data_IF_424942158972
#
_entry.id   IF_424942158972
#
_cell.length_a   1.000
_cell.length_b   1.000
_cell.length_c   1.000
_cell.angle_alpha   90.00
_cell.angle_beta   90.00
_cell.angle_gamma   90.00
#
_symmetry.space_group_name_H-M   'P 1'
#
loop_
_entity.id
_entity.type
_entity.pdbx_description
1 polymer ?
#
# COMPACT_ATOMS: atom_id res chain seq x y z
N UNK A 1 12.53 -66.92 -32.85
CA UNK A 1 13.53 -67.95 -33.73
C UNK A 1 14.83 -67.09 -33.23
N UNK A 2 15.36 -67.24 -32.74
CA UNK A 2 16.92 -67.85 -32.11
C UNK A 2 17.89 -67.64 -33.00
N UNK A 3 19.46 -67.37 -32.40
CA UNK A 3 19.81 -67.68 -31.00
C UNK A 3 20.71 -66.48 -30.76
N UNK A 4 20.82 -66.66 -29.30
CA UNK A 4 22.20 -66.89 -28.76
C UNK A 4 23.52 -66.48 -29.63
N UNK A 5 24.46 -66.66 -29.20
CA UNK A 5 25.45 -66.18 -27.62
C UNK A 5 27.33 -66.24 -27.82
N UNK A 6 27.39 -64.95 -27.43
CA UNK A 6 28.83 -65.37 -26.53
C UNK A 6 29.29 -64.99 -25.75
N UNK A 7 29.72 -65.52 -24.49
CA UNK A 7 29.75 -65.01 -22.93
C UNK A 7 31.64 -66.02 -23.10
N UNK A 8 32.78 -65.34 -22.46
CA UNK A 8 33.43 -65.92 -22.15
C UNK A 8 34.53 -64.44 -21.17
N UNK A 9 34.90 -64.94 -20.23
CA UNK A 9 35.15 -65.60 -18.55
C UNK A 9 36.30 -65.36 -17.91
N UNK A 10 36.22 -64.83 -17.04
CA UNK A 10 37.14 -65.05 -15.70
C UNK A 10 38.96 -64.53 -16.38
N UNK A 11 39.83 -64.22 -15.09
CA UNK A 11 40.25 -65.04 -13.87
C UNK A 11 40.39 -63.51 -12.96
N UNK A 12 39.91 -64.16 -11.53
CA UNK A 12 40.90 -63.39 -10.04
C UNK A 12 41.59 -64.05 -9.62
N UNK A 13 43.02 -62.56 -8.99
CA UNK A 13 43.43 -63.54 -7.46
C UNK A 13 44.06 -61.77 -6.85
N UNK A 14 43.57 -62.62 -5.70
CA UNK A 14 43.81 -61.80 -4.17
C UNK A 14 45.75 -62.26 -4.28
N UNK A 15 46.30 -61.70 -3.51
CA UNK A 15 46.09 -61.37 -1.36
C UNK A 15 47.54 -60.56 -1.47
N UNK A 16 46.93 -60.07 -0.31
CA UNK A 16 47.42 -59.56 1.04
C UNK A 16 49.04 -58.34 1.38
N UNK A 17 48.51 -57.43 2.18
CA UNK A 17 50.35 -57.34 2.87
C UNK A 17 50.40 -55.54 3.07
N UNK A 18 50.07 -55.53 3.92
CA UNK A 18 49.99 -54.44 5.09
C UNK A 18 51.45 -53.42 5.30
N UNK A 19 51.32 -52.06 4.95
CA UNK A 19 51.64 -50.85 6.47
C UNK A 19 51.38 -49.96 5.92
N UNK A 20 51.30 -49.45 7.34
CA UNK A 20 50.71 -47.38 7.50
C UNK A 20 51.32 -46.83 7.21
N UNK A 21 50.50 -45.64 7.02
CA UNK A 21 51.30 -44.06 7.26
C UNK A 21 50.14 -42.90 7.12
N UNK A 22 49.83 -42.44 8.05
CA UNK A 22 49.19 -41.76 8.14
C UNK A 22 48.62 -40.42 7.34
N UNK A 23 47.55 -40.10 7.45
CA UNK A 23 47.28 -38.79 7.06
C UNK A 23 46.09 -38.39 7.75
N UNK A 24 46.10 -36.79 8.51
CA UNK A 24 45.57 -36.75 9.32
C UNK A 24 44.20 -36.57 8.50
N UNK A 25 42.89 -37.16 9.20
CA UNK A 25 41.17 -36.55 8.61
C UNK A 25 40.85 -34.77 9.67
N UNK A 26 41.06 -33.97 8.30
CA UNK A 26 40.54 -32.50 9.03
C UNK A 26 39.14 -33.25 7.50
N UNK A 27 38.06 -33.04 9.14
CA UNK A 27 37.05 -33.37 9.50
C UNK A 27 36.93 -31.35 9.22
N UNK A 28 36.97 -31.13 8.13
CA UNK A 28 36.34 -29.83 7.85
C UNK A 28 34.79 -30.29 7.77
N UNK A 29 34.18 -29.67 9.09
CA UNK A 29 32.51 -29.33 9.50
C UNK A 29 32.11 -28.41 8.42
N UNK A 30 31.64 -28.34 7.32
CA UNK A 30 31.21 -27.56 6.52
C UNK A 30 29.83 -26.71 7.19
N UNK A 31 30.35 -25.65 7.66
CA UNK A 31 29.73 -24.49 8.15
C UNK A 31 28.37 -24.08 7.05
N UNK A 32 27.59 -24.80 7.64
CA UNK A 32 26.25 -24.66 6.42
C UNK A 32 25.78 -22.60 6.19
N UNK A 33 27.07 -22.07 6.16
CA UNK A 33 26.87 -20.78 5.56
C UNK A 33 27.01 -20.62 4.08
N UNK A 34 25.78 -21.16 3.29
CA UNK A 34 25.91 -21.43 1.74
C UNK A 34 26.30 -19.45 1.15
N UNK A 35 27.42 -20.03 0.10
CA UNK A 35 28.03 -19.50 -0.83
C UNK A 35 26.60 -18.02 -0.66
N UNK A 36 26.95 -16.75 -0.57
CA UNK A 36 25.72 -15.78 -0.32
C UNK A 36 25.94 -15.61 -1.65
N UNK A 37 27.17 -15.24 -2.71
CA UNK A 37 27.29 -14.82 -3.87
C UNK A 37 26.76 -15.99 -5.11
N UNK A 38 26.71 -17.39 -4.13
CA UNK A 38 26.18 -18.51 -5.79
C UNK A 38 24.61 -18.49 -5.59
N UNK A 39 23.96 -17.45 -4.08
CA UNK A 39 22.08 -17.69 -3.96
C UNK A 39 22.06 -16.26 -4.66
N UNK A 40 22.56 -15.17 -5.02
CA UNK A 40 22.10 -14.52 -5.75
C UNK A 40 21.80 -14.83 -7.14
N UNK A 41 23.39 -15.24 -7.69
CA UNK A 41 22.68 -16.00 -9.76
C UNK A 41 21.52 -16.71 -9.45
N UNK A 42 21.36 -17.43 -8.58
CA UNK A 42 20.55 -18.36 -8.78
C UNK A 42 19.50 -18.02 -8.48
N UNK A 43 19.18 -17.07 -7.70
CA UNK A 43 17.60 -15.55 -8.10
C UNK A 43 17.73 -15.25 -9.53
N UNK A 44 18.56 -14.83 -9.70
CA UNK A 44 18.95 -13.95 -11.08
C UNK A 44 18.21 -14.78 -12.24
N UNK A 45 18.55 -16.22 -12.06
CA UNK A 45 18.65 -17.05 -12.93
C UNK A 45 17.31 -17.77 -13.26
N UNK A 46 16.67 -18.09 -11.88
CA UNK A 46 15.34 -18.65 -11.64
C UNK A 46 14.59 -17.29 -12.32
N UNK A 47 14.75 -16.00 -11.73
CA UNK A 47 13.47 -14.81 -12.11
C UNK A 47 14.03 -14.74 -14.02
N UNK A 48 14.75 -14.98 -14.35
CA UNK A 48 14.59 -15.16 -15.86
C UNK A 48 14.22 -16.15 -16.20
N UNK A 49 13.71 -17.08 -16.22
CA UNK A 49 13.32 -18.22 -16.68
C UNK A 49 11.30 -17.97 -16.26
N UNK A 50 11.55 -17.29 -14.86
CA UNK A 50 9.96 -16.66 -14.53
C UNK A 50 9.52 -15.48 -15.57
N UNK A 51 10.41 -14.73 -16.13
CA UNK A 51 9.87 -13.59 -17.04
C UNK A 51 10.12 -13.92 -18.03
N UNK A 52 10.73 -15.18 -18.97
CA UNK A 52 10.74 -16.01 -19.51
C UNK A 52 9.15 -16.98 -20.40
N UNK A 53 8.99 -17.34 -19.32
CA UNK A 53 7.48 -17.89 -19.32
C UNK A 53 6.22 -16.96 -19.89
N UNK A 54 6.58 -16.15 -19.54
CA UNK A 54 5.76 -14.78 -20.12
C UNK A 54 4.20 -14.61 -19.04
N UNK A 55 3.42 -14.31 -19.42
CA UNK A 55 1.79 -13.94 -18.59
C UNK A 55 1.46 -15.53 -18.44
N UNK A 56 0.89 -15.39 -17.45
CA UNK A 56 0.36 -16.73 -16.53
C UNK A 56 -1.64 -16.36 -16.94
N UNK A 57 -1.96 -17.99 -17.18
CA UNK A 57 -3.21 -17.87 -17.83
C UNK A 57 -3.81 -16.78 -17.28
N UNK A 58 -4.91 -16.46 -18.11
CA UNK A 58 -6.36 -15.35 -17.83
C UNK A 58 -6.99 -16.38 -16.53
N UNK A 59 -6.99 -15.57 -15.20
CA UNK A 59 -7.82 -16.36 -14.14
C UNK A 59 -9.12 -15.25 -14.23
N UNK A 60 -10.18 -16.12 -14.33
CA UNK A 60 -11.88 -15.26 -14.27
C UNK A 60 -11.84 -14.81 -13.24
N UNK A 61 -12.65 -14.11 -12.46
CA UNK A 61 -13.01 -13.66 -11.49
C UNK A 61 -14.18 -14.78 -10.60
N UNK A 62 -14.47 -14.90 -10.14
CA UNK A 62 -15.31 -15.94 -8.83
C UNK A 62 -16.74 -15.38 -9.69
N UNK A 63 -16.89 -14.28 -9.24
CA UNK A 63 -18.31 -13.47 -9.55
C UNK A 63 -18.12 -12.62 -10.86
N UNK A 64 -19.36 -12.00 -11.10
CA UNK A 64 -19.05 -10.58 -12.03
C UNK A 64 -18.99 -9.63 -11.24
N UNK A 65 -18.91 -8.72 -11.57
CA UNK A 65 -18.84 -7.42 -11.10
C UNK A 65 -20.34 -7.02 -10.68
N UNK A 66 -20.44 -6.89 -9.47
CA UNK A 66 -22.04 -7.13 -8.81
C UNK A 66 -22.31 -6.00 -7.87
N UNK A 67 -23.92 -5.92 -7.82
CA UNK A 67 -24.22 -4.63 -6.99
C UNK A 67 -23.86 -4.75 -5.92
N UNK A 68 -23.63 -6.05 -4.90
CA UNK A 68 -23.97 -6.75 -3.74
C UNK A 68 -22.69 -6.31 -3.34
N UNK A 69 -21.48 -6.69 -3.89
CA UNK A 69 -20.14 -6.46 -3.83
C UNK A 69 -19.43 -4.89 -3.92
N UNK A 70 -20.13 -3.95 -4.90
CA UNK A 70 -20.08 -2.65 -5.04
C UNK A 70 -19.96 -1.91 -3.46
N UNK A 71 -21.64 -2.33 -3.18
CA UNK A 71 -22.89 -1.92 -1.95
C UNK A 71 -22.00 -2.16 -0.81
N UNK A 72 -21.04 -3.70 -0.37
CA UNK A 72 -20.16 -3.61 0.79
C UNK A 72 -18.77 -2.98 1.15
N UNK A 73 -18.15 -2.35 -0.61
CA UNK A 73 -16.93 -2.09 -0.41
C UNK A 73 -16.95 -0.57 -0.22
N UNK A 74 -18.01 -0.23 -0.98
CA UNK A 74 -18.37 1.65 -0.37
C UNK A 74 -18.56 2.07 0.64
N UNK A 75 -19.77 0.85 1.53
CA UNK A 75 -20.12 1.12 2.61
C UNK A 75 -18.75 0.97 3.75
N UNK A 76 -17.72 -0.12 3.69
CA UNK A 76 -17.08 -0.03 4.42
C UNK A 76 -15.84 0.70 3.95
N UNK A 77 -15.48 1.75 2.97
CA UNK A 77 -14.57 2.70 2.62
C UNK A 77 -15.10 4.06 2.62
N UNK A 78 -16.12 3.78 2.81
CA UNK A 78 -17.45 5.23 3.39
C UNK A 78 -16.69 6.56 1.69
N UNK A 79 -17.07 5.45 0.42
CA UNK A 79 -17.19 6.39 -0.64
C UNK A 79 -18.58 6.80 -0.72
N UNK A 80 -19.29 8.01 -0.84
CA UNK A 80 -20.95 8.17 -1.14
C UNK A 80 -21.18 8.85 -2.45
N UNK A 81 -19.92 8.16 -3.85
CA UNK A 81 -20.50 8.88 -4.66
C UNK A 81 -21.66 8.27 -5.43
N UNK A 82 -22.65 8.72 -5.99
CA UNK A 82 -23.56 8.36 -6.37
C UNK A 82 -23.96 7.38 -7.57
N UNK A 83 -23.08 7.71 -8.63
CA UNK A 83 -22.84 6.77 -9.71
C UNK A 83 -22.31 5.69 -9.30
N UNK A 84 -22.39 4.89 -8.42
CA UNK A 84 -22.04 3.49 -8.01
C UNK A 84 -23.47 2.95 -7.27
N UNK A 85 -24.53 3.27 -6.82
CA UNK A 85 -25.07 2.88 -5.73
C UNK A 85 -26.62 2.82 -6.36
N UNK A 86 -26.80 4.66 -7.07
CA UNK A 86 -27.86 5.28 -7.35
C UNK A 86 -28.02 5.25 -8.85
N UNK A 87 -29.21 4.15 -9.48
CA UNK A 87 -29.26 3.83 -10.75
C UNK A 87 -29.95 5.65 -11.74
N UNK A 88 -30.47 6.54 -11.19
CA UNK A 88 -30.87 7.61 -11.22
C UNK A 88 -29.87 8.97 -11.69
N UNK A 89 -28.92 8.69 -10.97
CA UNK A 89 -27.97 9.74 -10.41
C UNK A 89 -26.62 8.73 -11.19
N UNK A 90 -26.31 7.96 -11.27
CA UNK A 90 -25.61 7.18 -12.53
C UNK A 90 -26.36 7.45 -14.54
N UNK A 91 -27.81 7.49 -14.24
CA UNK A 91 -28.09 7.65 -15.87
C UNK A 91 -27.93 9.00 -16.28
N UNK A 92 -28.22 9.77 -15.30
CA UNK A 92 -27.94 12.00 -15.54
C UNK A 92 -26.41 11.92 -15.75
N UNK A 93 -25.45 11.00 -15.05
CA UNK A 93 -24.09 11.39 -14.94
C UNK A 93 -23.29 10.65 -16.78
N UNK A 94 -22.13 11.34 -16.67
CA UNK A 94 -21.26 11.14 -18.08
C UNK A 94 -20.70 9.10 -18.32
N UNK A 95 -21.79 8.77 -17.17
CA UNK A 95 -21.26 7.06 -17.41
C UNK A 95 -22.43 6.72 -17.98
N UNK A 96 -23.46 6.94 -17.38
CA UNK A 96 -25.46 6.35 -18.35
C UNK A 96 -25.83 5.48 -17.39
N UNK A 97 -24.76 4.70 -16.95
CA UNK A 97 -25.44 3.43 -15.64
C UNK A 97 -24.58 3.23 -14.70
N UNK A 98 -24.96 2.53 -13.77
CA UNK A 98 -24.15 2.32 -12.46
C UNK A 98 -22.82 1.76 -13.14
N UNK A 99 -21.57 1.84 -12.78
CA UNK A 99 -20.31 1.62 -12.82
C UNK A 99 -19.51 1.18 -11.07
N UNK A 100 -18.74 0.10 -11.18
CA UNK A 100 -18.25 0.09 -10.23
C UNK A 100 -16.93 1.15 -9.87
N UNK A 101 -16.77 1.46 -8.50
CA UNK A 101 -15.24 2.13 -8.62
C UNK A 101 -14.72 1.27 -8.98
N UNK A 102 -13.26 2.13 -9.59
CA UNK A 102 -12.25 1.85 -11.00
C UNK A 102 -11.41 1.59 -9.78
N UNK A 103 -10.77 1.85 -8.79
CA UNK A 103 -9.99 0.87 -7.38
C UNK A 103 -10.71 0.05 -6.84
N UNK A 104 -12.01 -1.07 -7.35
CA UNK A 104 -12.42 -1.80 -6.67
C UNK A 104 -11.76 -3.42 -8.32
N UNK A 105 -10.73 -3.16 -9.07
CA UNK A 105 -10.17 -3.91 -10.06
C UNK A 105 -9.72 -5.13 -9.99
N UNK A 106 -8.94 -4.93 -8.42
CA UNK A 106 -8.35 -6.17 -8.08
C UNK A 106 -9.17 -6.66 -7.12
N UNK A 107 -10.53 -6.35 -6.57
CA UNK A 107 -11.48 -7.22 -5.27
C UNK A 107 -11.87 -8.04 -6.74
N UNK A 108 -12.31 -8.14 -7.95
CA UNK A 108 -13.18 -9.11 -8.14
C UNK A 108 -12.22 -10.08 -8.50
N UNK A 109 -10.98 -10.35 -8.18
CA UNK A 109 -10.16 -11.07 -9.10
C UNK A 109 -9.24 -11.63 -7.47
N UNK A 110 -9.84 -11.04 -6.42
CA UNK A 110 -9.32 -11.43 -5.16
C UNK A 110 -10.03 -13.02 -4.91
N UNK A 111 -8.68 -14.11 -4.74
CA UNK A 111 -9.08 -15.38 -4.20
C UNK A 111 -10.00 -15.65 -2.74
N UNK A 112 -10.20 -14.83 -2.74
CA UNK A 112 -11.12 -14.87 -1.09
C UNK A 112 -10.13 -15.82 -0.20
N UNK A 113 -10.83 -16.16 1.27
CA UNK A 113 -10.45 -17.01 2.16
C UNK A 113 -9.66 -18.32 2.37
N UNK A 114 -10.14 -18.91 1.01
CA UNK A 114 -9.32 -19.79 0.93
C UNK A 114 -8.55 -20.80 -0.43
N UNK A 115 -8.73 -18.99 -0.62
CA UNK A 115 -8.21 -19.74 -3.09
C UNK A 115 -6.27 -19.84 -2.70
N UNK A 116 -6.31 -20.93 -3.51
CA UNK A 116 -4.56 -20.90 -3.74
C UNK A 116 -4.49 -20.19 -4.83
N UNK A 117 -3.28 -19.94 -5.18
CA UNK A 117 -2.63 -19.09 -5.92
C UNK A 117 -2.23 -20.37 -6.70
N UNK A 118 -2.07 -20.40 -8.71
CA UNK A 118 -1.88 -21.44 -9.56
C UNK A 118 -0.67 -21.61 -9.63
N UNK A 119 0.29 -22.88 -9.86
CA UNK A 119 1.45 -22.96 -10.39
C UNK A 119 2.38 -21.70 -10.96
N UNK A 120 0.95 -21.23 -12.05
CA UNK A 120 2.14 -20.49 -13.11
C UNK A 120 2.09 -18.75 -13.02
N UNK A 121 0.88 -18.51 -11.84
CA UNK A 121 1.28 -17.09 -10.91
C UNK A 121 3.05 -16.91 -10.84
N UNK A 122 3.15 -16.00 -11.51
CA UNK A 122 4.46 -15.27 -11.59
C UNK A 122 5.07 -14.65 -10.15
N UNK A 123 3.98 -13.96 -8.99
CA UNK A 123 4.43 -13.57 -7.37
C UNK A 123 4.43 -14.22 -6.88
N UNK A 124 3.70 -16.07 -7.36
CA UNK A 124 4.33 -17.21 -6.35
C UNK A 124 5.32 -17.77 -6.65
N UNK A 125 6.01 -17.69 -7.89
CA UNK A 125 7.32 -18.88 -8.57
C UNK A 125 8.00 -17.54 -7.39
N UNK A 126 8.35 -16.44 -7.70
CA UNK A 126 9.23 -15.22 -7.57
C UNK A 126 9.23 -15.57 -5.38
N UNK A 127 8.30 -15.41 -4.81
CA UNK A 127 8.02 -15.19 -3.74
C UNK A 127 8.75 -16.83 -3.29
N UNK A 128 7.94 -17.77 -3.40
CA UNK A 128 8.69 -18.99 -3.16
C UNK A 128 10.26 -19.30 -3.38
N UNK A 129 10.64 -18.65 -4.31
CA UNK A 129 12.17 -18.81 -4.49
C UNK A 129 12.90 -18.02 -3.40
N UNK A 130 12.21 -16.62 -3.70
CA UNK A 130 13.02 -15.89 -2.06
C UNK A 130 12.46 -16.60 -0.78
N UNK A 131 11.69 -17.25 -0.63
CA UNK A 131 11.35 -17.66 0.68
C UNK A 131 12.24 -19.16 1.03
N UNK A 132 12.50 -20.02 -0.24
CA UNK A 132 13.79 -20.85 -0.04
C UNK A 132 15.40 -20.47 0.19
N UNK A 133 15.35 -19.34 -0.17
CA UNK A 133 16.92 -18.22 0.02
C UNK A 133 16.60 -17.69 1.32
N UNK A 134 15.36 -17.35 2.37
CA UNK A 134 15.72 -17.08 3.55
C UNK A 134 15.17 -15.78 3.43
N UNK A 135 14.42 -15.53 2.78
CA UNK A 135 13.99 -13.74 2.82
C UNK A 135 12.44 -13.88 3.04
N UNK A 136 11.91 -14.49 3.79
CA UNK A 136 10.61 -14.71 4.62
C UNK A 136 9.69 -13.88 4.53
N UNK A 137 10.07 -12.64 5.05
CA UNK A 137 9.30 -11.41 5.55
C UNK A 137 8.76 -10.91 4.38
N UNK A 138 7.97 -10.34 4.01
CA UNK A 138 7.03 -9.34 2.76
C UNK A 138 6.42 -7.65 3.23
N UNK A 139 6.82 -7.35 2.21
CA UNK A 139 5.72 -5.82 2.80
C UNK A 139 5.59 -5.37 0.89
N UNK A 140 4.74 -4.41 1.14
CA UNK A 140 3.81 -4.20 -0.27
C UNK A 140 4.57 -2.61 -0.15
N UNK A 141 5.79 -2.28 -1.18
CA UNK A 141 6.35 -0.99 -1.62
C UNK A 141 4.98 0.16 -2.56
N UNK A 142 4.71 -0.09 -3.40
CA UNK A 142 4.40 0.31 -4.56
C UNK A 142 3.16 -0.67 -5.18
N UNK A 143 1.95 0.33 -5.08
CA UNK A 143 0.69 -0.08 -6.07
C UNK A 143 0.52 1.13 -7.29
N UNK A 144 0.87 1.13 -8.55
CA UNK A 144 0.07 1.67 -9.42
C UNK A 144 -0.65 1.08 -10.25
N UNK A 145 -2.03 1.60 -9.84
CA UNK A 145 -3.55 1.20 -11.47
C UNK A 145 -2.99 2.12 -12.44
N UNK A 146 -3.69 1.57 -13.54
CA UNK A 146 -4.43 2.52 -14.94
C UNK A 146 -5.79 1.58 -15.05
N UNK A 147 -6.84 2.71 -15.23
CA UNK A 147 -7.88 2.34 -15.44
C UNK A 147 -8.90 2.68 -17.20
N UNK A 148 -8.22 1.94 -17.91
CA UNK A 148 -8.65 2.46 -19.38
C UNK A 148 -10.10 3.04 -19.61
N UNK A 149 -10.88 1.84 -18.60
CA UNK A 149 -12.22 2.70 -18.50
C UNK A 149 -13.40 2.00 -17.06
N UNK A 150 -14.14 2.73 -16.68
CA UNK A 150 -15.44 1.92 -15.90
C UNK A 150 -15.90 0.47 -16.19
N UNK A 151 -15.74 -0.47 -15.26
CA UNK A 151 -16.63 -1.50 -15.12
C UNK A 151 -17.66 -1.43 -15.10
N UNK A 152 -18.96 -2.42 -15.72
CA UNK A 152 -20.55 -2.21 -15.57
C UNK A 152 -20.93 -3.58 -14.47
N UNK A 153 -21.78 -3.60 -13.53
CA UNK A 153 -22.72 -4.56 -13.35
C UNK A 153 -23.17 -5.61 -14.22
N UNK A 154 -22.61 -7.28 -14.07
CA UNK A 154 -22.50 -8.24 -14.71
C UNK A 154 -21.43 -8.36 -15.88
N UNK A 155 -20.87 -7.22 -16.30
CA UNK A 155 -18.93 -7.77 -16.54
C UNK A 155 -18.04 -8.81 -16.07
N UNK A 156 -17.77 -10.04 -16.40
CA UNK A 156 -16.88 -10.84 -15.87
C UNK A 156 -15.18 -10.57 -16.09
N UNK A 157 -14.58 -10.27 -15.27
CA UNK A 157 -13.42 -9.90 -14.97
C UNK A 157 -12.49 -11.21 -15.13
N UNK A 158 -11.23 -11.41 -15.94
CA UNK A 158 -9.98 -12.06 -16.18
C UNK A 158 -8.90 -11.38 -15.55
N UNK A 159 -8.15 -12.19 -14.74
CA UNK A 159 -6.86 -11.59 -14.62
C UNK A 159 -5.52 -12.02 -14.83
N UNK A 160 -4.40 -11.56 -16.06
CA UNK A 160 -3.34 -12.38 -15.70
C UNK A 160 -2.05 -11.48 -15.36
N UNK A 161 -1.01 -12.13 -14.98
CA UNK A 161 -0.17 -11.12 -14.33
C UNK A 161 1.06 -11.68 -15.44
N UNK A 162 2.06 -10.80 -15.32
CA UNK A 162 3.72 -11.04 -15.49
C UNK A 162 4.75 -10.60 -14.47
N UNK A 163 5.63 -11.13 -14.46
CA UNK A 163 6.70 -10.96 -13.40
C UNK A 163 8.03 -10.17 -14.68
N UNK A 164 7.73 -8.30 -14.23
CA UNK A 164 8.45 -7.32 -14.43
C UNK A 164 9.97 -7.82 -14.48
N UNK A 165 10.41 -7.45 -13.10
CA UNK A 165 11.57 -7.68 -12.97
C UNK A 165 11.76 -8.23 -10.99
N UNK A 166 13.01 -8.77 -10.47
CA UNK A 166 12.93 -9.07 -9.64
C UNK A 166 14.94 -8.53 -9.53
N UNK A 167 14.81 -7.71 -8.00
CA UNK A 167 15.90 -6.76 -8.13
C UNK A 167 16.66 -6.38 -6.66
N UNK A 168 17.95 -6.93 -6.67
CA UNK A 168 18.44 -7.53 -5.29
C UNK A 168 19.72 -8.08 -4.98
N UNK A 169 20.59 -8.31 -4.00
CA UNK A 169 20.54 -7.84 -2.64
C UNK A 169 20.12 -6.61 -2.55
N UNK A 170 19.31 -5.81 -2.16
CA UNK A 170 19.42 -4.46 -1.53
C UNK A 170 19.14 -4.40 0.27
N UNK A 171 20.14 -3.60 0.63
CA UNK A 171 19.92 -2.84 2.20
C UNK A 171 19.33 -2.09 2.31
N UNK A 172 17.92 -2.09 3.36
CA UNK A 172 16.81 -1.74 3.13
C UNK A 172 16.64 -1.47 4.79
N UNK A 173 15.98 -0.34 5.34
CA UNK A 173 15.33 -0.06 6.59
C UNK A 173 14.88 -1.63 7.62
N UNK A 174 14.27 -2.56 6.49
CA UNK A 174 13.74 -3.66 7.40
C UNK A 174 14.92 -4.81 6.66
N UNK A 175 15.94 -4.41 6.79
CA UNK A 175 17.02 -5.17 6.67
C UNK A 175 17.42 -5.90 4.93
N UNK A 176 18.04 -7.07 4.82
CA UNK A 176 18.37 -7.10 3.71
C UNK A 176 17.26 -8.10 2.34
N UNK A 177 16.98 -7.28 1.78
CA UNK A 177 16.15 -8.13 0.69
C UNK A 177 16.07 -7.97 -1.23
N UNK A 178 15.01 -8.41 -1.09
CA UNK A 178 14.72 -8.22 -2.73
C UNK A 178 13.59 -7.83 -3.31
N UNK A 179 13.33 -7.12 -4.24
CA UNK A 179 12.25 -6.40 -4.42
C UNK A 179 11.72 -7.02 -5.99
N UNK A 180 10.21 -7.48 -6.19
CA UNK A 180 9.33 -8.24 -6.88
C UNK A 180 8.80 -7.36 -7.46
N UNK A 181 8.21 -7.06 -8.90
CA UNK A 181 8.12 -6.03 -9.71
C UNK A 181 7.24 -6.72 -10.60
N UNK A 182 5.57 -6.98 -10.06
CA UNK A 182 4.64 -7.71 -11.33
C UNK A 182 3.41 -6.82 -11.96
N UNK A 183 3.15 -7.07 -13.05
CA UNK A 183 2.25 -6.18 -13.77
C UNK A 183 1.22 -7.34 -13.94
N UNK A 184 0.06 -6.81 -13.56
CA UNK A 184 -1.36 -7.88 -13.28
C UNK A 184 -2.26 -6.94 -15.02
N UNK A 185 -2.47 -7.23 -15.20
CA UNK A 185 -4.08 -6.66 -16.49
C UNK A 185 -5.17 -7.61 -16.29
N UNK A 186 -6.41 -6.63 -15.66
CA UNK A 186 -7.63 -7.27 -16.40
C UNK A 186 -8.10 -6.99 -17.21
N UNK A 187 -9.12 -8.06 -17.99
CA UNK A 187 -9.80 -8.10 -19.34
C UNK A 187 -11.45 -8.55 -19.26
N UNK A 188 -12.05 -8.10 -19.92
CA UNK A 188 -13.34 -8.08 -20.14
C UNK A 188 -13.57 -8.76 -21.75
N UNK A 189 -13.39 -9.91 -21.84
CA UNK A 189 -13.27 -11.09 -22.83
C UNK A 189 -11.56 -10.59 -23.72
N UNK A 190 -11.61 -9.76 -24.44
CA UNK A 190 -10.26 -9.95 -25.17
C UNK A 190 -10.17 -8.15 -24.65
N UNK A 191 -10.96 -7.08 -24.21
CA UNK A 191 -10.56 -5.79 -23.92
C UNK A 191 -9.71 -5.65 -22.88
N UNK A 192 -8.27 -5.17 -22.80
CA UNK A 192 -7.96 -5.03 -21.82
C UNK A 192 -8.67 -3.28 -20.50
N UNK A 193 -9.09 -3.72 -19.33
CA UNK A 193 -10.03 -2.94 -19.05
C UNK A 193 -9.01 -2.11 -17.90
N UNK A 194 -8.09 -2.83 -17.12
CA UNK A 194 -7.07 -1.73 -16.28
C UNK A 194 -6.07 -2.78 -15.59
N UNK A 195 -4.71 -2.02 -15.40
CA UNK A 195 -3.56 -2.36 -15.28
C UNK A 195 -3.10 -1.96 -13.90
N UNK A 196 -2.46 -2.94 -13.50
CA UNK A 196 -1.23 -2.93 -12.23
C UNK A 196 -0.20 -3.21 -11.92
N UNK A 197 0.60 -2.42 -12.00
CA UNK A 197 2.18 -2.66 -11.46
C UNK A 197 2.40 -2.59 -10.03
N UNK A 198 2.84 -3.65 -9.68
CA UNK A 198 2.56 -3.92 -7.97
C UNK A 198 4.07 -4.72 -7.79
N UNK A 199 4.41 -3.92 -6.83
CA UNK A 199 6.13 -3.93 -6.31
C UNK A 199 5.95 -4.37 -4.07
N UNK A 200 6.57 -5.45 -4.31
CA UNK A 200 6.89 -6.16 -2.82
C UNK A 200 8.53 -6.07 -2.47
N UNK A 201 8.79 -6.03 -1.34
CA UNK A 201 9.65 -6.37 -0.73
C UNK A 201 9.59 -7.35 -0.32
N UNK A 202 10.84 -8.76 -0.81
CA UNK A 202 10.74 -9.67 0.38
C UNK A 202 12.17 -9.41 1.41
N UNK A 203 12.30 -9.85 2.43
CA UNK A 203 13.10 -9.36 3.08
C UNK A 203 13.72 -10.33 4.49
N UNK A 204 14.47 -10.27 4.88
CA UNK A 204 15.18 -11.13 5.51
C UNK A 204 14.55 -11.07 7.00
N UNK A 205 14.22 -11.86 7.70
CA UNK A 205 13.74 -11.40 9.05
C UNK A 205 14.53 -10.92 9.91
N UNK A 206 14.40 -9.92 10.99
CA UNK A 206 15.06 -9.18 12.08
C UNK A 206 16.03 -10.63 13.12
N UNK A 207 17.04 -10.46 12.77
CA UNK A 207 18.15 -11.47 14.18
C UNK A 207 17.10 -11.11 15.40
N UNK A 208 15.98 -12.32 16.09
CA UNK A 208 16.00 -11.99 17.26
C UNK A 208 17.23 -12.22 18.14
N UNK A 209 17.34 -11.07 19.08
CA UNK A 209 18.05 -11.02 20.05
C UNK A 209 18.13 -11.87 20.82
N UNK A 210 18.66 -13.12 20.77
CA UNK A 210 17.99 -14.03 22.25
C UNK A 210 18.70 -13.50 23.68
N UNK A 211 17.22 -12.92 23.67
CA UNK A 211 17.09 -12.24 25.19
C UNK A 211 17.18 -13.57 26.07
N UNK A 212 18.25 -13.84 26.48
CA UNK A 212 18.98 -14.89 27.37
C UNK A 212 18.53 -14.53 29.10
N UNK A 213 16.59 -15.39 28.79
CA UNK A 213 16.43 -15.33 30.40
C UNK A 213 17.32 -16.50 31.08
N UNK A 214 18.16 -15.57 31.80
CA UNK A 214 18.87 -16.00 33.52
C UNK A 214 17.74 -16.30 34.59
N UNK A 215 17.53 -18.03 33.90
CA UNK A 215 16.92 -18.71 34.94
C UNK A 215 17.43 -18.49 36.23
N UNK A 216 17.25 -17.52 37.35
CA UNK A 216 17.80 -17.48 38.75
C UNK A 216 17.01 -18.11 39.12
N UNK A 217 17.83 -19.10 40.14
CA UNK A 217 17.46 -20.05 41.26
C UNK A 217 16.81 -19.11 41.93
N UNK A 218 15.62 -19.65 42.33
CA UNK A 218 15.27 -18.87 43.99
C UNK A 218 14.14 -20.31 44.73
N UNK A 219 14.66 -21.23 45.21
CA UNK A 219 13.91 -22.41 46.05
C UNK A 219 14.12 -21.61 47.82
N UNK A 220 12.18 -21.39 47.91
CA UNK A 220 11.67 -21.58 49.21
C UNK A 220 10.35 -21.54 49.10
N UNK A 221 9.36 -22.03 49.28
CA UNK A 221 9.31 -23.09 50.57
C UNK A 221 8.10 -23.56 50.72
N UNK A 222 6.73 -24.47 50.48
CA UNK A 222 5.98 -25.16 51.09
C UNK A 222 4.74 -24.19 51.75
N UNK A 223 3.94 -24.63 51.30
CA UNK A 223 2.52 -25.12 52.25
C UNK A 223 1.21 -24.47 51.85
N UNK A 224 0.42 -25.58 51.63
CA UNK A 224 -1.34 -25.93 51.73
C UNK A 224 -1.86 -25.15 50.31
N UNK A 225 -3.29 -25.62 50.40
CA UNK A 225 -4.20 -26.72 50.23
C UNK A 225 -5.33 -26.19 49.72
N UNK A 226 -5.99 -27.63 48.68
CA UNK A 226 -7.39 -27.57 48.13
C UNK A 226 -8.14 -26.50 47.93
N UNK A 227 -9.11 -26.55 46.29
CA UNK A 227 -9.59 -27.35 45.93
C UNK A 227 -11.03 -27.49 46.21
N UNK A 228 -11.90 -27.38 45.79
CA UNK A 228 -13.41 -27.92 45.34
C UNK A 228 -14.51 -27.28 45.00
N UNK A 229 -15.49 -26.93 44.06
CA UNK A 229 -16.75 -27.16 43.51
C UNK A 229 -17.34 -25.75 43.50
N UNK A 230 -18.04 -24.91 42.94
CA UNK A 230 -19.10 -25.99 42.06
C UNK A 230 -19.92 -25.10 41.06
N UNK A 231 -20.93 -25.75 40.27
CA UNK A 231 -21.77 -25.20 39.20
C UNK A 231 -23.27 -24.58 39.86
N UNK A 232 -23.56 -24.54 38.54
CA UNK A 232 -24.93 -23.79 38.75
C UNK A 232 -25.78 -22.51 38.83
N UNK A 233 -26.92 -22.10 38.06
CA UNK A 233 -27.77 -20.90 38.43
C UNK A 233 -28.35 -20.19 37.63
N UNK A 234 -29.06 -20.48 36.49
CA UNK A 234 -29.95 -19.72 35.42
C UNK A 234 -30.81 -19.30 36.11
N UNK A 235 -31.55 -17.92 35.86
CA UNK A 235 -33.16 -17.31 36.06
C UNK A 235 -32.79 -16.36 35.01
N UNK A 236 -34.29 -16.38 34.61
CA UNK A 236 -34.87 -15.47 33.34
C UNK A 236 -35.83 -14.91 34.38
N UNK A 237 -36.15 -13.70 33.79
CA UNK A 237 -37.28 -12.69 33.86
C UNK A 237 -37.42 -11.39 33.76
N UNK A 238 -38.08 -10.59 33.15
CA UNK A 238 -39.24 -10.61 32.78
C UNK A 238 -39.78 -9.22 32.36
N UNK A 239 -40.21 -9.23 30.91
CA UNK A 239 -41.34 -7.95 30.25
C UNK A 239 -41.47 -6.87 31.48
N UNK A 240 -41.39 -5.57 30.65
CA UNK A 240 -42.78 -4.85 30.37
C UNK A 240 -42.65 -3.59 29.38
N UNK A 241 -43.39 -3.64 28.59
CA UNK A 241 -43.58 -2.28 27.93
C UNK A 241 -44.70 -1.85 27.94
N UNK A 242 -45.53 -0.61 28.02
CA UNK A 242 -46.68 -0.13 26.85
C UNK A 242 -46.07 0.92 26.19
N UNK A 243 -46.39 0.67 25.12
CA UNK A 243 -47.46 1.22 23.70
C UNK A 243 -48.46 2.93 24.32
N UNK A 244 -48.02 3.82 23.11
CA UNK A 244 -48.89 4.75 22.99
C UNK A 244 -48.54 5.44 21.74
N UNK A 245 -49.85 5.75 20.96
CA UNK A 245 -50.35 5.71 19.43
C UNK A 245 -50.14 7.05 18.94
N UNK A 246 -50.13 7.01 17.66
CA UNK A 246 -50.05 8.08 16.78
C UNK A 246 -51.53 9.25 16.57
N UNK A 247 -51.07 10.19 15.83
CA UNK A 247 -52.18 10.60 14.83
C UNK A 247 -51.20 11.29 14.26
N UNK A 248 -51.83 11.79 12.64
CA UNK A 248 -51.77 12.00 11.49
C UNK A 248 -52.65 13.51 11.62
N UNK A 249 -51.62 14.81 10.77
CA UNK A 249 -52.72 15.56 10.16
C UNK A 249 -52.08 16.36 8.67
N UNK A 250 -53.09 16.47 7.65
CA UNK A 250 -52.68 16.94 6.12
C UNK A 250 -53.27 17.81 6.12
N UNK A 251 -52.80 18.58 5.07
CA UNK A 251 -53.27 20.02 4.20
C UNK A 251 -53.89 21.33 4.83
N UNK A 252 -53.32 22.43 3.69
CA UNK A 252 -53.33 22.48 2.35
C UNK A 252 -53.56 23.91 2.32
N UNK A 253 -53.33 24.28 0.69
CA UNK A 253 -53.52 25.08 -0.13
C UNK A 253 -53.69 26.50 0.02
N UNK A 254 -53.11 27.48 -1.01
CA UNK A 254 -53.84 28.33 -1.38
C UNK A 254 -53.06 29.88 -1.28
N UNK A 255 -52.28 29.81 -2.42
CA UNK A 255 -51.76 30.65 -3.79
C UNK A 255 -52.39 31.82 -4.17
N UNK A 256 -52.09 33.18 -4.77
CA UNK A 256 -52.37 33.98 -5.82
C UNK A 256 -51.33 35.36 -5.55
N UNK A 257 -50.96 35.40 -6.76
CA UNK A 257 -50.84 36.65 -7.16
C UNK A 257 -49.34 36.99 -8.33
N UNK A 258 -49.46 36.87 -9.48
CA UNK A 258 -48.61 37.47 -10.79
C UNK A 258 -48.08 39.41 -10.68
N UNK A 259 -46.80 39.22 -11.16
CA UNK A 259 -46.49 39.98 -11.37
C UNK A 259 -45.61 40.32 -12.56
N UNK A 260 -45.87 40.45 -13.67
CA UNK A 260 -44.74 40.86 -14.80
C UNK A 260 -44.23 42.65 -15.15
N UNK A 261 -43.08 42.32 -15.12
CA UNK A 261 -42.41 43.36 -15.64
C UNK A 261 -40.57 43.41 -15.64
N UNK A 262 -40.33 43.25 -17.19
CA UNK A 262 -39.03 43.25 -17.50
C UNK A 262 -38.88 44.80 -17.69
N UNK A 263 -37.17 44.91 -17.35
CA UNK A 263 -36.39 45.76 -18.18
C UNK A 263 -35.03 46.19 -17.74
N UNK A 264 -33.60 45.34 -18.27
CA UNK A 264 -32.72 45.90 -18.05
C UNK A 264 -31.56 44.78 -18.56
N UNK A 265 -31.43 45.79 -19.74
CA UNK A 265 -30.05 46.34 -20.40
C UNK A 265 -28.97 45.50 -20.85
N UNK A 266 -27.89 45.42 -21.25
CA UNK A 266 -27.36 44.61 -22.26
C UNK A 266 -25.98 44.79 -21.88
N UNK A 267 -24.74 43.86 -21.64
CA UNK A 267 -23.94 43.92 -22.44
C UNK A 267 -22.53 44.50 -21.94
N UNK A 268 -21.69 43.87 -21.13
CA UNK A 268 -19.94 43.85 -21.07
C UNK A 268 -19.50 43.93 -19.60
N UNK A 269 -19.02 42.76 -19.56
CA UNK A 269 -18.35 42.67 -18.07
C UNK A 269 -18.18 41.28 -17.89
N UNK A 270 -18.19 40.01 -18.14
CA UNK A 270 -17.63 39.07 -18.00
C UNK A 270 -16.42 38.00 -18.90
N UNK A 271 -15.71 38.34 -18.88
CA UNK A 271 -14.60 37.63 -19.37
C UNK A 271 -13.28 38.11 -18.41
N UNK A 272 -13.16 37.90 -17.30
CA UNK A 272 -12.60 38.09 -16.16
C UNK A 272 -13.18 37.35 -15.25
N UNK A 273 -12.95 36.06 -14.85
CA UNK A 273 -12.72 35.00 -14.24
C UNK A 273 -13.25 33.95 -14.46
N UNK A 274 -12.15 33.30 -15.51
CA UNK A 274 -12.24 31.92 -15.17
C UNK A 274 -12.28 31.29 -14.18
N UNK A 275 -13.16 30.66 -13.32
CA UNK A 275 -13.16 29.80 -12.11
C UNK A 275 -12.18 28.76 -12.13
N UNK A 276 -11.51 29.46 -10.64
CA UNK A 276 -10.60 29.08 -9.80
C UNK A 276 -11.02 27.36 -9.64
N UNK A 277 -10.46 26.37 -10.00
CA UNK A 277 -10.82 25.39 -10.12
C UNK A 277 -10.49 25.26 -8.72
N UNK A 278 -11.60 24.50 -7.64
CA UNK A 278 -11.60 24.38 -6.19
C UNK A 278 -9.61 23.54 -5.95
N UNK A 279 -8.81 24.10 -5.33
CA UNK A 279 -7.87 23.20 -4.72
C UNK A 279 -8.72 22.82 -3.59
N UNK A 280 -8.67 21.55 -3.36
CA UNK A 280 -8.97 20.59 -2.01
C UNK A 280 -8.08 21.46 -1.13
N UNK A 281 -9.06 22.16 0.01
CA UNK A 281 -8.17 23.03 1.21
C UNK A 281 -8.21 21.94 2.19
N UNK A 282 -7.04 21.83 3.13
CA UNK A 282 -6.66 21.20 3.92
C UNK A 282 -7.96 21.59 5.02
N UNK A 283 -8.09 20.60 5.89
CA UNK A 283 -8.72 20.69 7.46
C UNK A 283 -7.39 21.44 8.41
N UNK A 284 -7.65 21.90 9.00
CA UNK A 284 -7.25 23.29 10.02
C UNK A 284 -7.88 22.78 11.38
N UNK A 285 -7.05 22.17 12.48
CA UNK A 285 -7.60 21.96 13.48
C UNK A 285 -6.59 22.90 14.85
N UNK A 286 -6.89 23.02 15.42
CA UNK A 286 -6.23 23.73 16.51
C UNK A 286 -4.59 22.50 16.68
N UNK A 287 -4.46 21.82 16.80
CA UNK A 287 -3.63 20.68 16.54
C UNK A 287 -2.24 20.80 15.35
N UNK A 288 -2.99 21.64 14.31
CA UNK A 288 -1.71 21.98 13.27
C UNK A 288 -1.81 23.22 12.72
N UNK A 289 -2.50 24.14 13.27
CA UNK A 289 -3.19 25.69 12.89
C UNK A 289 -1.77 26.60 12.97
N UNK A 290 -0.57 25.93 13.45
CA UNK A 290 0.37 26.75 13.77
C UNK A 290 1.34 26.45 12.48
N UNK A 291 1.43 25.36 12.23
CA UNK A 291 2.33 24.31 10.94
C UNK A 291 1.21 25.74 9.68
N UNK A 292 0.63 25.58 9.31
CA UNK A 292 -0.58 26.65 8.43
C UNK A 292 -0.24 28.14 8.61
N UNK A 293 -0.07 28.85 9.57
CA UNK A 293 0.02 30.01 9.95
C UNK A 293 1.61 30.54 9.56
N UNK A 294 2.90 29.77 10.00
CA UNK A 294 4.02 29.34 9.22
C UNK A 294 3.71 29.42 7.82
N UNK A 295 3.42 28.80 7.36
CA UNK A 295 3.29 28.72 5.63
C UNK A 295 2.96 30.14 5.40
N UNK A 296 1.83 30.62 5.53
CA UNK A 296 1.45 31.80 5.18
C UNK A 296 2.44 32.64 5.63
N UNK A 297 3.29 32.58 6.58
CA UNK A 297 4.49 33.77 6.61
C UNK A 297 5.49 33.31 5.71
N UNK A 298 5.36 32.16 5.41
CA UNK A 298 7.26 31.34 4.49
C UNK A 298 7.75 31.00 5.05
N UNK A 299 7.35 30.33 6.50
CA UNK A 299 8.35 29.81 7.71
C UNK A 299 7.53 27.94 7.70
N UNK A 300 8.84 26.86 7.44
CA UNK A 300 8.30 25.80 7.56
C UNK A 300 8.31 25.37 8.96
N UNK A 301 7.31 25.35 10.00
CA UNK A 301 7.43 24.90 11.19
C UNK A 301 7.00 23.37 11.73
N UNK A 302 7.98 22.84 12.64
CA UNK A 302 8.45 21.55 12.26
C UNK A 302 7.36 21.40 14.39
N UNK A 303 6.86 20.48 14.37
CA UNK A 303 6.40 20.59 16.16
C UNK A 303 7.79 20.04 16.95
N UNK A 304 7.85 20.63 17.97
CA UNK A 304 8.58 20.08 18.93
C UNK A 304 7.83 19.38 20.03
N UNK A 305 8.83 18.61 20.77
CA UNK A 305 8.33 18.13 21.88
C UNK A 305 9.29 18.12 22.93
N UNK A 306 10.06 18.83 23.77
CA UNK A 306 11.25 19.02 24.20
C UNK A 306 12.45 18.84 23.22
N UNK A 307 13.17 17.91 23.38
CA UNK A 307 14.18 17.67 22.44
C UNK A 307 13.83 16.77 21.02
N UNK A 308 12.72 16.16 20.81
CA UNK A 308 11.23 15.69 19.80
C UNK A 308 11.23 16.66 18.78
N UNK A 309 11.40 16.48 17.82
CA UNK A 309 10.55 17.13 15.92
C UNK A 309 9.43 15.95 15.65
N UNK A 310 8.92 16.29 15.63
CA UNK A 310 7.46 15.81 14.64
C UNK A 310 7.20 16.57 13.69
N UNK A 311 6.90 15.28 12.49
CA UNK A 311 5.57 15.48 11.53
C UNK A 311 5.26 14.21 11.13
N UNK A 312 3.86 14.19 10.65
CA UNK A 312 2.84 15.49 11.05
C UNK A 312 2.60 15.76 12.37
N UNK A 313 2.43 16.86 12.66
CA UNK A 313 2.28 17.58 13.91
C UNK A 313 0.91 16.36 14.83
N UNK A 314 0.69 16.58 16.05
CA UNK A 314 -0.27 15.77 16.76
C UNK A 314 -0.27 16.09 18.04
N UNK A 315 -1.64 15.92 18.99
CA UNK A 315 -2.04 16.25 19.95
C UNK A 315 -1.01 15.83 21.42
N UNK A 316 -0.81 15.22 21.29
CA UNK A 316 0.05 14.11 22.60
C UNK A 316 1.61 13.60 21.73
N UNK A 317 2.25 14.11 23.22
CA UNK A 317 3.98 13.94 23.08
C UNK A 317 3.98 12.13 23.03
N UNK A 318 5.46 11.97 22.51
CA UNK A 318 5.49 10.32 22.18
C UNK A 318 5.88 9.79 23.47
N UNK A 319 6.40 10.55 25.05
CA UNK A 319 6.63 9.97 25.78
C UNK A 319 5.36 9.66 26.59
N UNK A 320 3.81 10.15 26.12
CA UNK A 320 3.12 10.03 27.13
C UNK A 320 2.95 10.93 27.96
N UNK A 321 3.55 12.03 28.27
CA UNK A 321 3.54 13.42 29.44
C UNK A 321 2.22 14.12 29.30
N UNK A 322 1.00 14.21 29.61
CA UNK A 322 -0.02 14.85 30.35
C UNK A 322 0.17 16.13 30.23
N UNK A 323 1.29 16.46 30.77
CA UNK A 323 2.08 18.16 31.19
C UNK A 323 2.59 18.59 30.21
N UNK A 324 3.37 17.99 29.69
CA UNK A 324 4.07 18.91 28.57
C UNK A 324 3.29 19.17 27.46
N UNK A 325 3.72 20.68 27.37
CA UNK A 325 3.47 21.38 25.99
C UNK A 325 4.23 21.28 24.73
N UNK A 326 3.53 21.21 23.45
CA UNK A 326 4.41 21.57 22.02
C UNK A 326 4.64 23.17 21.79
N UNK A 327 6.08 22.97 21.60
CA UNK A 327 6.08 24.33 20.88
C UNK A 327 6.68 23.95 18.93
N UNK A 328 7.13 24.96 18.36
CA UNK A 328 7.63 24.49 16.99
C UNK A 328 9.22 24.92 16.68
N UNK A 329 9.63 24.26 16.03
CA UNK A 329 11.13 25.23 15.51
C UNK A 329 10.50 25.93 14.01
N UNK A 330 11.67 26.66 13.45
CA UNK A 330 11.38 26.95 12.23
C UNK A 330 12.59 26.17 11.13
N UNK A 331 12.10 25.60 10.57
CA UNK A 331 13.35 24.18 9.71
C UNK A 331 14.28 25.51 9.06
N UNK A 332 15.07 24.98 8.12
CA UNK A 332 16.19 25.64 7.52
C UNK A 332 15.30 25.09 6.18
N UNK A 333 14.54 24.83 5.91
CA UNK A 333 13.50 24.52 4.61
C UNK A 333 14.74 23.71 3.64
N UNK A 334 15.63 23.06 3.90
CA UNK A 334 16.69 22.04 3.03
C UNK A 334 16.39 20.36 3.33
N UNK A 335 16.53 19.99 2.53
CA UNK A 335 16.66 18.42 2.73
C UNK A 335 16.88 17.85 1.26
N UNK A 336 16.33 16.34 0.89
CA UNK A 336 17.23 15.46 0.42
C UNK A 336 16.08 14.93 -0.22
N UNK A 337 15.32 14.60 -1.35
CA UNK A 337 14.54 13.40 -1.75
C UNK A 337 14.36 12.21 -1.07
N UNK A 338 13.38 11.85 -0.15
CA UNK A 338 13.74 10.68 0.51
C UNK A 338 12.73 9.64 -0.66
N UNK A 339 11.42 10.12 -0.87
CA UNK A 339 10.78 9.29 -2.10
C UNK A 339 9.57 10.37 -2.57
N UNK A 340 9.42 9.73 -3.96
CA UNK A 340 8.53 10.37 -5.19
C UNK A 340 7.91 9.74 -5.58
N UNK A 341 6.52 10.33 -6.29
CA UNK A 341 5.71 9.95 -7.42
C UNK A 341 5.77 10.63 -8.36
N UNK A 342 5.23 10.16 -9.56
CA UNK A 342 4.81 11.00 -10.48
C UNK A 342 3.47 10.68 -11.02
N UNK A 343 2.88 11.94 -10.62
CA UNK A 343 1.30 12.10 -11.50
C UNK A 343 1.13 12.33 -12.54
N UNK A 344 0.68 11.33 -13.70
CA UNK A 344 0.15 11.05 -14.91
C UNK A 344 -1.40 11.46 -15.06
N UNK A 345 -2.16 10.81 -14.33
CA UNK A 345 -3.72 10.52 -14.27
C UNK A 345 -4.11 9.77 -13.12
N UNK A 346 -5.58 10.21 -13.07
CA UNK A 346 -6.83 11.83 -13.82
C UNK A 346 -5.76 13.08 -13.62
N UNK A 347 -6.83 13.77 -14.12
CA UNK A 347 -6.44 15.04 -14.48
C UNK A 347 -6.78 15.73 -12.68
N UNK A 348 -6.10 16.56 -12.04
CA UNK A 348 -6.16 16.65 -10.39
C UNK A 348 -6.62 18.69 -11.13
N UNK A 349 -7.48 19.40 -10.37
CA UNK A 349 -8.13 20.38 -10.23
C UNK A 349 -6.66 20.93 -10.03
N UNK A 350 -6.22 22.51 -10.94
CA UNK A 350 -5.53 23.10 -10.51
C UNK A 350 -3.95 22.35 -10.78
N UNK A 351 -3.85 21.55 -11.14
CA UNK A 351 -2.30 21.16 -11.22
C UNK A 351 -2.69 20.83 -13.04
N UNK A 352 -1.09 20.88 -13.23
CA UNK A 352 -0.65 20.62 -14.87
C UNK A 352 -0.18 19.14 -14.77
N UNK A 353 -0.34 18.27 -15.42
CA UNK A 353 0.30 17.38 -15.59
C UNK A 353 1.48 16.44 -17.10
N UNK A 354 2.75 15.91 -16.31
CA UNK A 354 2.58 15.10 -14.81
C UNK A 354 3.16 16.06 -14.02
N UNK A 355 2.78 15.79 -12.52
CA UNK A 355 3.72 16.83 -11.66
C UNK A 355 3.85 15.53 -10.70
N UNK A 356 5.13 16.17 -9.79
CA UNK A 356 5.76 15.34 -9.12
C UNK A 356 5.72 15.58 -7.69
N UNK A 357 4.93 14.59 -6.57
CA UNK A 357 5.11 14.62 -5.25
C UNK A 357 6.18 13.79 -4.27
N UNK A 358 7.02 14.51 -3.60
CA UNK A 358 8.68 14.70 -3.67
C UNK A 358 8.25 14.55 -1.90
N UNK A 359 8.42 13.46 -1.31
CA UNK A 359 8.78 13.20 0.32
C UNK A 359 9.94 13.24 0.82
N UNK A 360 10.28 14.62 1.30
CA UNK A 360 11.42 15.07 1.19
C UNK A 360 12.06 15.24 3.00
N UNK A 361 12.59 14.34 3.14
CA UNK A 361 13.59 14.33 4.69
C UNK A 361 14.69 15.52 4.76
N UNK A 362 14.14 16.59 5.68
CA UNK A 362 14.38 17.87 6.08
C UNK A 362 15.58 17.51 6.52
N UNK A 363 17.00 18.23 6.73
CA UNK A 363 17.83 18.40 7.56
C UNK A 363 17.36 18.21 9.12
N UNK A 364 16.69 18.25 9.49
CA UNK A 364 16.24 18.21 10.78
C UNK A 364 15.93 17.03 10.93
N UNK A 365 15.64 15.79 10.45
CA UNK A 365 15.44 14.24 10.33
C UNK A 365 13.84 14.35 10.20
N UNK A 366 12.69 15.20 9.83
CA UNK A 366 11.29 14.76 9.69
C UNK A 366 11.34 14.70 8.27
N UNK A 367 10.12 13.97 7.91
CA UNK A 367 9.88 13.89 6.43
C UNK A 367 8.38 14.83 5.87
N UNK A 368 8.48 15.42 5.16
CA UNK A 368 7.32 16.56 4.56
C UNK A 368 7.29 15.84 3.04
N UNK A 369 5.48 16.25 3.22
CA UNK A 369 5.27 15.74 1.62
C UNK A 369 5.02 17.26 0.92
N UNK A 370 5.79 17.15 -0.01
CA UNK A 370 4.85 19.11 -1.39
C UNK A 370 5.38 18.47 -2.46
N UNK A 371 4.58 19.05 -3.08
CA UNK A 371 5.24 18.92 -4.74
C UNK A 371 6.29 19.25 -5.54
N UNK A 372 7.45 18.88 -6.04
CA UNK A 372 8.29 19.55 -6.25
C UNK A 372 8.32 20.08 -7.75
N UNK A 373 8.94 21.53 -7.85
CA UNK A 373 8.61 22.13 -8.74
C UNK A 373 9.81 22.42 -9.71
N UNK A 374 9.70 23.10 -11.22
CA UNK A 374 10.55 23.09 -11.71
C UNK A 374 11.60 22.42 -12.37
N UNK A 375 11.19 20.80 -12.17
CA UNK A 375 12.44 19.98 -12.80
C UNK A 375 11.49 18.36 -13.37
N UNK A 376 12.31 17.91 -14.81
CA UNK A 376 11.87 17.21 -15.79
C UNK A 376 11.14 16.08 -14.33
N UNK A 377 10.33 15.62 -14.47
CA UNK A 377 10.16 14.16 -13.56
C UNK A 377 10.91 13.20 -14.12
N UNK A 378 11.73 13.34 -15.00
CA UNK A 378 12.52 12.17 -15.43
C UNK A 378 14.11 12.37 -15.02
N UNK A 379 14.25 13.40 -14.44
CA UNK A 379 15.31 14.16 -13.43
C UNK A 379 15.21 14.25 -12.15
N UNK A 380 14.20 13.61 -11.53
CA UNK A 380 13.77 13.24 -10.14
C UNK A 380 14.67 12.07 -9.85
N UNK A 381 15.46 12.45 -8.70
CA UNK A 381 15.72 10.86 -7.82
C UNK A 381 16.07 10.98 -6.65
N UNK A 382 16.33 9.95 -5.61
CA UNK A 382 16.17 9.57 -4.49
C UNK A 382 17.83 10.29 -4.06
N UNK A 383 17.26 11.17 -2.97
CA UNK A 383 19.12 12.14 -2.71
C UNK A 383 18.72 13.65 -3.33
N UNK A 384 18.10 13.48 -4.36
CA UNK A 384 17.75 15.19 -5.11
C UNK A 384 18.27 16.10 -3.56
N UNK A 385 18.65 17.07 -4.28
CA UNK A 385 18.70 18.21 -2.89
C UNK A 385 17.62 19.31 -3.02
N UNK A 386 17.27 19.68 -2.34
CA UNK A 386 15.78 20.50 -2.59
C UNK A 386 15.63 21.50 -1.30
N UNK A 387 15.24 22.78 -1.71
CA UNK A 387 15.03 23.71 -0.47
C UNK A 387 12.87 24.04 -1.06
N UNK A 388 12.49 24.15 0.40
CA UNK A 388 11.56 24.65 0.36
C UNK A 388 10.92 25.83 -0.41
N UNK A 389 9.98 25.51 -0.91
CA UNK A 389 8.86 26.92 -1.52
C UNK A 389 7.72 27.08 -0.96
N UNK A 390 7.17 28.03 -1.23
CA UNK A 390 5.60 28.49 -0.98
C UNK A 390 4.48 28.94 -1.84
N UNK A 391 3.87 28.03 -2.36
CA UNK A 391 2.72 27.91 -3.07
C UNK A 391 2.02 28.75 -2.35
N UNK A 392 1.40 30.29 -3.01
CA UNK A 392 0.33 30.82 -2.54
C UNK A 392 -0.80 30.69 -3.43
N UNK A 393 -2.04 30.35 -3.04
CA UNK A 393 -3.02 29.61 -3.56
C UNK A 393 -3.96 30.73 -3.51
N UNK A 394 -4.48 31.49 -2.98
CA UNK A 394 -5.40 32.39 -2.06
C UNK A 394 -4.92 33.41 -0.49
N UNK A 395 -5.57 34.47 -0.59
CA UNK A 395 -5.26 35.16 0.51
C UNK A 395 -5.55 34.65 2.22
N UNK A 396 -6.01 32.90 1.92
CA UNK A 396 -6.29 32.20 3.26
C UNK A 396 -5.02 30.79 3.29
N UNK A 397 -4.69 30.71 2.24
CA UNK A 397 -4.10 28.93 2.02
C UNK A 397 -2.92 29.20 1.17
N UNK A 398 -2.06 28.95 2.10
CA UNK A 398 -0.31 28.81 1.46
C UNK A 398 0.09 27.17 1.51
N UNK A 399 0.46 26.52 0.77
CA UNK A 399 0.85 25.19 0.70
C UNK A 399 2.49 24.86 1.01
N UNK A 400 3.02 24.13 1.19
CA UNK A 400 4.50 24.01 1.02
C UNK A 400 4.97 23.06 -0.49
N UNK A 401 5.66 23.60 -0.74
CA UNK A 401 6.50 22.67 -2.15
C UNK A 401 7.96 23.05 -1.95
N UNK A 402 8.46 22.65 -3.10
CA UNK A 402 9.62 22.11 -3.73
C UNK A 402 10.25 22.48 -4.61
N UNK A 403 11.62 23.11 -4.53
CA UNK A 403 12.35 23.40 -5.64
C UNK A 403 13.90 22.58 -5.46
N UNK A 404 14.09 21.96 -7.04
CA UNK A 404 15.62 21.56 -6.62
C UNK A 404 16.88 22.58 -6.06
N UNK A 405 17.37 22.49 -5.18
CA UNK A 405 18.74 23.52 -5.06
C UNK A 405 19.55 23.32 -5.57
N UNK A 406 20.08 24.80 -6.43
CA UNK A 406 20.95 24.47 -7.54
C UNK A 406 22.42 24.78 -6.70
#
# INVERSE_FOLDING_TARGET
MSAAADRATTDSATTDGAATDGAATDGAAADGRGDPAGAGRRIEEAAREITEAGPSAPEPARDPVNQAMINNWVEAIGDANPVYTDAEAAAASVHGELVAPPAMAQVWTMRGLYGVRPPDDPLRRATELLDEAGYTSVVATDSAQTYHRYLRPGEHVAASSVLENIVGPKRTALGEGWFVTTRTTWYVGDEAVAEMTFRILKFRPPEQQATGHSTGTTNAGTTGEAGTTGEAGTTAGGRDAPSGAATTDTAGSGDDGRGDSGTGDSGGGEGRAAEAAQVLRPVVTRDNAFFWDGLREGELRIQRWGETLRHPPGPMPPDGDLNAEPDYVVAAGTGTVYSFLVHHHPPVPGKQLPFVLALVELDEGVRMLGELHGVDPADVHIGLAVEASFDRIDDELTLPAWRVRS
#
